data_IF_155958495525
#
_entry.id   IF_155958495525
#
_cell.length_a   1.000
_cell.length_b   1.000
_cell.length_c   1.000
_cell.angle_alpha   90.00
_cell.angle_beta   90.00
_cell.angle_gamma   90.00
#
_symmetry.space_group_name_H-M   'P 1'
#
loop_
_entity.id
_entity.type
_entity.pdbx_description
1 polymer ?
#
# COMPACT_ATOMS: atom_id res chain seq x y z
N UNK A 1 -0.40 59.63 -63.49
CA UNK A 1 0.18 59.64 -62.87
C UNK A 1 -0.03 58.79 -61.44
N UNK A 2 -1.22 59.64 -60.68
CA UNK A 2 -1.52 59.24 -59.52
C UNK A 2 -2.17 57.34 -58.97
N UNK A 3 -2.75 57.21 -60.45
CA UNK A 3 -3.42 56.09 -61.02
C UNK A 3 -2.48 55.22 -60.54
N UNK A 4 -1.77 54.94 -61.38
CA UNK A 4 -0.70 53.68 -61.34
C UNK A 4 0.00 53.62 -60.30
N UNK A 5 0.57 54.46 -59.12
CA UNK A 5 1.11 54.64 -57.96
C UNK A 5 0.11 53.90 -57.21
N UNK A 6 -1.23 54.29 -56.96
CA UNK A 6 -2.34 53.55 -56.57
C UNK A 6 -1.90 52.12 -56.76
N UNK A 7 -2.16 51.18 -58.11
CA UNK A 7 -2.20 50.17 -58.77
C UNK A 7 -0.63 49.29 -58.35
N UNK A 8 -0.48 50.13 -58.19
CA UNK A 8 1.44 49.58 -57.71
C UNK A 8 1.37 49.24 -56.44
N UNK A 9 1.25 50.26 -55.11
CA UNK A 9 0.61 49.68 -54.15
C UNK A 9 -0.69 48.48 -53.73
N UNK A 10 -1.48 48.77 -54.29
CA UNK A 10 -2.62 47.80 -54.54
C UNK A 10 -1.67 46.24 -54.71
N UNK A 11 -1.30 46.08 -55.83
CA UNK A 11 -0.31 44.96 -56.22
C UNK A 11 0.45 44.81 -55.09
N UNK A 12 1.46 45.35 -54.95
CA UNK A 12 2.97 45.21 -53.65
C UNK A 12 1.56 44.45 -52.06
N UNK A 13 0.52 44.91 -52.04
CA UNK A 13 0.21 44.55 -51.01
C UNK A 13 -0.64 43.04 -50.56
N UNK A 14 -1.21 42.64 -52.27
CA UNK A 14 -1.22 41.16 -52.63
C UNK A 14 -0.31 40.49 -52.71
N UNK A 15 1.01 40.81 -53.43
CA UNK A 15 2.11 40.23 -53.53
C UNK A 15 2.86 39.42 -52.05
N UNK A 16 2.62 40.12 -50.97
CA UNK A 16 3.56 40.55 -49.66
C UNK A 16 2.45 39.29 -48.87
N UNK A 17 1.81 39.23 -49.47
CA UNK A 17 0.97 38.16 -48.20
C UNK A 17 0.76 36.92 -49.24
N UNK A 18 1.85 36.05 -48.78
CA UNK A 18 2.00 34.49 -48.91
C UNK A 18 0.44 33.99 -48.49
N UNK A 19 -0.25 33.52 -49.40
CA UNK A 19 -1.35 32.74 -48.87
C UNK A 19 -0.66 31.42 -48.61
N UNK A 20 -1.20 31.38 -47.27
CA UNK A 20 -0.90 30.38 -46.45
C UNK A 20 -0.91 28.74 -47.32
N UNK A 21 -0.10 28.13 -47.90
CA UNK A 21 -0.90 27.25 -48.92
C UNK A 21 -1.98 26.17 -47.61
N UNK A 22 -3.12 25.99 -48.55
CA UNK A 22 -4.37 25.63 -47.52
C UNK A 22 -4.12 24.23 -47.45
N UNK A 23 -2.83 23.42 -48.35
CA UNK A 23 -2.89 21.59 -48.25
C UNK A 23 -1.67 21.86 -47.18
N UNK A 24 -0.88 23.15 -47.08
CA UNK A 24 -0.03 22.78 -45.82
C UNK A 24 -0.62 23.20 -44.13
N UNK A 25 -1.98 23.84 -44.45
CA UNK A 25 -2.02 24.03 -42.99
C UNK A 25 -3.32 22.67 -42.61
N UNK A 26 -3.73 22.11 -43.31
CA UNK A 26 -4.21 21.02 -43.41
C UNK A 26 -3.89 20.06 -42.84
N UNK A 27 -2.45 19.98 -43.01
CA UNK A 27 -1.40 18.69 -43.06
C UNK A 27 -0.75 19.19 -41.27
N UNK A 28 -0.12 20.68 -41.21
CA UNK A 28 -0.29 20.74 -40.07
C UNK A 28 -1.44 20.24 -38.68
N UNK A 29 -2.58 21.13 -39.15
CA UNK A 29 -3.65 20.77 -38.16
C UNK A 29 -3.58 18.82 -38.82
N UNK A 30 -3.86 18.27 -39.16
CA UNK A 30 -4.02 16.63 -38.53
C UNK A 30 -2.49 16.14 -37.89
N UNK A 31 -1.43 16.75 -38.44
CA UNK A 31 -0.38 16.72 -37.32
C UNK A 31 -0.80 16.90 -35.93
N UNK A 32 -1.13 18.28 -35.39
CA UNK A 32 -1.35 18.51 -34.14
C UNK A 32 -2.13 17.68 -33.64
N UNK A 33 -3.69 17.12 -34.38
CA UNK A 33 -4.76 16.37 -34.33
C UNK A 33 -4.11 15.11 -33.43
N UNK A 34 -3.28 14.62 -33.92
CA UNK A 34 -2.52 13.50 -33.97
C UNK A 34 -1.90 13.25 -32.29
N UNK A 35 -1.34 14.29 -32.30
CA UNK A 35 -0.10 14.76 -31.22
C UNK A 35 -1.11 15.01 -30.06
N UNK A 36 -2.38 15.47 -30.24
CA UNK A 36 -3.17 16.10 -29.04
C UNK A 36 -4.02 14.58 -28.93
N UNK A 37 -4.28 13.27 -29.43
CA UNK A 37 -4.91 12.59 -29.09
C UNK A 37 -4.36 11.53 -28.99
N UNK A 38 -2.78 11.53 -29.42
CA UNK A 38 -1.42 10.72 -28.49
C UNK A 38 -1.48 11.13 -26.66
N UNK A 39 -1.23 12.37 -27.28
CA UNK A 39 -1.31 13.01 -25.42
C UNK A 39 -2.32 12.63 -24.05
N UNK A 40 -3.39 12.97 -25.11
CA UNK A 40 -4.72 12.43 -24.31
C UNK A 40 -4.54 10.61 -24.10
N UNK A 41 -4.44 10.15 -24.89
CA UNK A 41 -4.22 8.36 -24.73
C UNK A 41 -3.19 8.12 -23.28
N UNK A 42 -1.54 9.03 -23.67
CA UNK A 42 -1.04 9.16 -22.66
C UNK A 42 -1.42 9.65 -20.49
N UNK A 43 -2.16 10.73 -21.31
CA UNK A 43 -2.69 11.32 -19.89
C UNK A 43 -3.96 10.05 -19.55
N UNK A 44 -4.36 9.59 -20.48
CA UNK A 44 -5.37 8.71 -19.78
C UNK A 44 -5.00 7.42 -18.85
N UNK A 45 -4.06 7.01 -19.96
CA UNK A 45 -3.35 5.54 -19.27
C UNK A 45 -2.41 6.30 -17.82
N UNK A 46 -1.28 7.34 -18.08
CA UNK A 46 -1.12 7.76 -16.63
C UNK A 46 -2.05 7.99 -15.42
N UNK A 47 -3.33 8.52 -15.48
CA UNK A 47 -4.48 8.79 -14.95
C UNK A 47 -4.64 7.29 -14.46
N UNK A 48 -5.23 6.40 -15.19
CA UNK A 48 -5.30 4.83 -15.01
C UNK A 48 -4.12 4.20 -13.98
N UNK A 49 -3.21 4.70 -14.54
CA UNK A 49 -1.84 3.34 -13.75
C UNK A 49 -1.52 3.80 -12.38
N UNK A 50 -1.69 5.43 -11.82
CA UNK A 50 -1.88 5.85 -10.51
C UNK A 50 -2.50 5.20 -9.71
N UNK A 51 -3.96 5.16 -9.44
CA UNK A 51 -4.83 4.82 -8.30
C UNK A 51 -4.11 2.75 -8.22
N UNK A 52 -3.96 2.36 -9.59
CA UNK A 52 -3.56 0.83 -9.21
C UNK A 52 -2.69 1.04 -8.89
N UNK A 53 -1.30 1.66 -9.34
CA UNK A 53 0.05 1.52 -8.48
C UNK A 53 -0.08 1.65 -6.94
N UNK A 54 -0.87 2.29 -6.31
CA UNK A 54 -1.29 2.82 -4.86
C UNK A 54 -2.02 1.76 -4.09
N UNK A 55 -2.85 1.37 -5.04
CA UNK A 55 -3.96 0.25 -4.72
C UNK A 55 -2.70 -1.43 -4.58
N UNK A 56 -1.80 -1.07 -5.28
CA UNK A 56 -1.19 -2.01 -5.20
C UNK A 56 -0.10 -1.86 -3.83
N UNK A 57 0.84 -0.86 -3.50
CA UNK A 57 1.10 -0.46 -2.56
C UNK A 57 0.64 -0.55 -1.23
N UNK A 58 -0.64 -0.31 -1.18
CA UNK A 58 -1.50 -0.38 0.15
C UNK A 58 -1.29 -1.82 0.61
N UNK A 59 -1.66 -3.06 -0.88
CA UNK A 59 -1.57 -4.34 -0.70
C UNK A 59 -0.44 -5.00 -0.14
N UNK A 60 0.79 -4.76 -0.44
CA UNK A 60 2.37 -4.97 -0.60
C UNK A 60 2.33 -4.15 1.04
N UNK A 61 2.28 -2.82 1.14
CA UNK A 61 2.27 -2.76 2.50
C UNK A 61 1.68 -2.95 3.64
N UNK A 62 0.63 -3.39 3.87
CA UNK A 62 -0.39 -3.69 4.45
C UNK A 62 0.21 -5.60 4.74
N UNK A 63 0.44 -6.24 3.88
CA UNK A 63 0.86 -7.61 3.85
C UNK A 63 2.04 -7.81 4.35
N UNK A 64 3.31 -7.08 3.98
CA UNK A 64 4.30 -7.10 4.77
C UNK A 64 4.27 -6.72 6.12
N UNK A 65 3.60 -5.40 6.74
CA UNK A 65 3.38 -4.80 8.13
C UNK A 65 2.52 -5.75 9.03
N UNK A 66 1.04 -5.81 9.22
CA UNK A 66 0.46 -5.79 9.82
C UNK A 66 0.38 -8.26 9.09
N UNK A 67 0.50 -8.44 8.14
CA UNK A 67 0.33 -9.77 8.31
C UNK A 67 1.95 -10.73 8.53
N UNK A 68 2.55 -10.48 7.72
CA UNK A 68 4.26 -11.18 7.62
C UNK A 68 5.08 -10.51 9.39
N UNK A 69 5.34 -9.56 9.35
CA UNK A 69 6.56 -9.02 10.64
C UNK A 69 5.24 -9.63 11.85
N UNK A 70 4.30 -8.86 11.73
CA UNK A 70 3.86 -9.18 13.04
C UNK A 70 3.78 -10.95 13.51
N UNK A 71 3.53 -11.83 12.88
CA UNK A 71 3.93 -13.05 12.93
C UNK A 71 5.32 -13.47 13.16
N UNK A 72 5.81 -12.74 13.26
CA UNK A 72 7.60 -13.18 13.16
C UNK A 72 7.74 -12.54 14.45
N UNK A 73 7.27 -11.35 14.77
CA UNK A 73 7.68 -10.87 15.97
C UNK A 73 7.04 -11.50 17.36
N UNK A 74 6.01 -12.50 16.80
CA UNK A 74 5.35 -12.88 17.73
C UNK A 74 6.22 -14.47 17.95
N UNK A 75 6.78 -15.23 16.94
CA UNK A 75 7.17 -16.36 16.92
C UNK A 75 8.60 -15.99 18.03
N UNK A 76 9.20 -14.57 17.42
CA UNK A 76 10.68 -14.23 18.28
C UNK A 76 9.92 -13.93 19.50
N UNK A 77 9.10 -13.42 20.18
CA UNK A 77 8.85 -13.23 21.79
C UNK A 77 8.90 -14.93 22.22
N UNK A 78 7.84 -15.52 21.46
CA UNK A 78 7.62 -17.11 21.99
C UNK A 78 8.76 -17.95 22.00
N UNK A 79 9.57 -17.89 21.14
CA UNK A 79 10.31 -19.25 21.19
C UNK A 79 12.06 -19.02 21.37
N UNK A 80 12.58 -17.63 21.49
CA UNK A 80 13.62 -17.09 21.64
C UNK A 80 13.69 -16.26 22.90
N UNK A 81 12.75 -16.23 24.02
CA UNK A 81 13.06 -15.92 25.78
C UNK A 81 13.99 -15.98 26.49
N UNK A 82 14.83 -17.78 25.67
CA UNK A 82 16.30 -18.01 26.47
C UNK A 82 17.05 -17.28 26.58
N UNK A 83 17.13 -16.44 25.50
CA UNK A 83 18.43 -15.48 25.01
C UNK A 83 17.82 -14.42 25.25
N UNK A 84 17.29 -13.47 26.68
CA UNK A 84 17.53 -12.59 27.30
C UNK A 84 19.22 -11.40 27.17
N UNK A 85 18.80 -10.33 26.83
CA UNK A 85 17.73 -9.44 26.32
C UNK A 85 17.52 -9.30 24.89
N UNK A 86 18.55 -10.52 24.32
CA UNK A 86 17.94 -10.45 22.74
C UNK A 86 16.90 -10.34 21.78
N UNK A 87 16.13 -11.88 22.74
CA UNK A 87 14.69 -11.58 22.00
C UNK A 87 13.33 -11.00 22.38
N UNK A 88 14.24 -9.47 23.46
CA UNK A 88 12.88 -8.79 23.73
C UNK A 88 13.14 -7.62 22.11
N UNK A 89 14.44 -7.33 22.22
CA UNK A 89 15.03 -6.04 21.43
C UNK A 89 14.46 -6.67 19.58
N UNK A 90 15.00 -7.95 19.33
CA UNK A 90 14.41 -8.56 18.22
C UNK A 90 12.66 -8.50 18.14
N UNK A 91 12.38 -8.95 18.61
CA UNK A 91 10.68 -8.75 19.37
C UNK A 91 10.39 -7.52 18.66
N UNK A 92 10.73 -6.25 19.58
CA UNK A 92 10.50 -4.70 19.77
C UNK A 92 11.28 -4.35 18.42
N UNK A 93 11.77 -4.29 17.96
CA UNK A 93 12.44 -3.93 16.58
C UNK A 93 11.43 -4.70 15.23
N UNK A 94 11.41 -5.72 14.78
CA UNK A 94 10.56 -6.08 14.18
C UNK A 94 9.19 -5.65 13.99
N UNK A 95 8.40 -5.72 15.49
CA UNK A 95 7.15 -5.32 15.47
C UNK A 95 6.90 -3.75 15.53
N UNK A 96 7.89 -2.69 16.11
CA UNK A 96 7.98 -1.82 15.06
C UNK A 96 8.13 -1.17 14.08
N UNK A 97 8.74 -1.95 13.13
CA UNK A 97 8.75 -2.08 11.82
C UNK A 97 7.70 -2.34 11.42
N UNK A 98 7.00 -3.45 11.72
CA UNK A 98 6.03 -4.17 11.31
C UNK A 98 3.99 -2.99 10.91
N UNK A 99 4.42 -2.12 12.45
CA UNK A 99 3.59 -1.26 12.80
C UNK A 99 3.57 -0.27 11.83
N UNK A 100 4.77 0.64 12.07
CA UNK A 100 5.00 1.63 10.80
C UNK A 100 4.79 1.53 9.45
N UNK A 101 4.88 -0.17 8.97
CA UNK A 101 5.01 0.02 7.46
C UNK A 101 3.33 -0.02 7.45
N UNK A 102 2.75 -0.72 8.54
CA UNK A 102 1.26 -1.15 8.55
C UNK A 102 0.51 0.16 8.93
N UNK A 103 0.42 1.63 9.38
CA UNK A 103 0.37 3.00 9.70
C UNK A 103 0.36 3.31 8.32
N UNK A 104 1.95 3.10 7.62
CA UNK A 104 1.55 3.64 5.96
C UNK A 104 0.77 3.28 5.12
N UNK A 105 0.33 1.81 5.36
CA UNK A 105 -0.41 0.81 4.97
C UNK A 105 -2.01 1.55 4.81
N UNK A 106 -2.46 1.67 5.86
CA UNK A 106 -3.77 2.30 6.42
C UNK A 106 -3.95 3.64 5.90
N UNK A 107 -2.73 4.61 6.00
CA UNK A 107 -3.07 5.64 5.44
C UNK A 107 -3.31 6.05 3.97
N UNK A 108 -2.21 4.79 3.29
CA UNK A 108 -2.40 4.91 2.14
C UNK A 108 -3.65 4.40 1.38
N UNK A 109 -4.40 3.71 2.05
CA UNK A 109 -5.55 3.43 2.26
C UNK A 109 -7.02 3.88 2.66
N UNK A 110 -6.81 4.51 3.07
CA UNK A 110 -7.65 6.18 3.46
C UNK A 110 -8.03 6.93 2.57
N UNK A 111 -6.90 7.26 1.48
CA UNK A 111 -6.60 8.07 0.07
C UNK A 111 -6.91 7.89 -0.85
N UNK A 112 -6.60 6.22 -0.89
CA UNK A 112 -7.38 5.29 -1.96
C UNK A 112 -8.94 5.45 -2.09
N UNK A 113 -9.80 5.37 -0.95
CA UNK A 113 -10.85 5.14 -0.84
C UNK A 113 -11.74 5.96 -1.87
N UNK A 114 -11.40 7.56 -1.97
CA UNK A 114 -12.09 8.61 -2.89
C UNK A 114 -11.82 8.16 -4.09
N UNK A 115 -11.05 7.09 -4.33
CA UNK A 115 -10.91 6.89 -6.08
C UNK A 115 -11.75 5.60 -6.78
N UNK A 116 -11.91 4.91 -5.80
CA UNK A 116 -12.81 3.92 -6.42
C UNK A 116 -14.05 3.29 -5.68
N UNK A 117 -15.40 3.55 -7.19
CA UNK A 117 -16.56 3.08 -6.68
C UNK A 117 -17.18 1.71 -6.05
N UNK A 118 -16.13 1.12 -5.34
CA UNK A 118 -15.84 -0.06 -4.51
C UNK A 118 -16.34 -0.34 -3.13
N UNK A 119 -16.89 -0.98 -2.59
CA UNK A 119 -18.17 -0.74 -1.34
C UNK A 119 -16.80 -1.59 -0.69
N UNK A 120 -15.90 -0.83 0.15
CA UNK A 120 -14.57 -1.21 1.23
C UNK A 120 -14.73 -1.18 2.28
N UNK A 121 -16.26 -0.76 2.76
CA UNK A 121 -16.94 -0.07 4.05
C UNK A 121 -16.09 -1.52 5.42
N UNK A 122 -16.36 -2.37 5.09
CA UNK A 122 -16.24 -3.66 5.33
C UNK A 122 -14.67 -3.83 6.15
N UNK A 123 -14.02 -3.84 4.97
CA UNK A 123 -12.26 -3.90 4.74
C UNK A 123 -11.62 -2.64 5.53
N UNK A 124 -12.25 -1.67 5.36
CA UNK A 124 -11.88 -0.30 6.37
C UNK A 124 -12.23 -0.47 7.63
N UNK A 125 -13.18 -0.91 8.18
CA UNK A 125 -13.90 -1.37 9.36
C UNK A 125 -12.34 -2.12 9.99
N UNK A 126 -12.30 -3.29 9.50
CA UNK A 126 -11.58 -3.97 9.93
C UNK A 126 -9.98 -3.36 10.30
N UNK A 127 -9.53 -2.92 8.91
CA UNK A 127 -8.55 -2.56 9.18
C UNK A 127 -7.83 -0.89 10.13
N UNK A 128 -9.22 -0.60 10.24
CA UNK A 128 -9.16 0.54 11.55
C UNK A 128 -9.26 -0.26 12.89
N UNK A 129 -9.75 -1.22 12.93
CA UNK A 129 -9.97 -2.44 14.28
C UNK A 129 -8.84 -2.84 14.78
N UNK A 130 -8.08 -3.20 13.52
CA UNK A 130 -6.75 -3.47 13.63
C UNK A 130 -5.55 -2.51 13.60
N UNK A 131 -5.64 -1.52 13.65
CA UNK A 131 -5.20 -0.59 13.95
C UNK A 131 -4.73 0.30 15.87
N UNK A 132 -6.46 -0.30 15.60
CA UNK A 132 -6.66 0.12 17.42
C UNK A 132 -5.64 -0.71 18.02
N UNK A 133 -5.81 -1.74 17.68
CA UNK A 133 -5.44 -3.13 18.28
C UNK A 133 -3.99 -3.06 18.33
N UNK A 134 -3.45 -2.42 17.28
CA UNK A 134 -1.89 -2.31 16.93
C UNK A 134 -1.68 -0.92 18.62
N UNK A 135 -2.41 0.11 18.28
CA UNK A 135 -1.65 1.16 18.90
C UNK A 135 -1.74 0.43 21.01
N UNK A 136 -3.15 -0.37 21.02
CA UNK A 136 -3.11 -0.98 22.30
C UNK A 136 -1.79 -2.00 22.43
N UNK A 137 -0.85 -2.43 21.17
CA UNK A 137 -0.10 -3.17 21.95
C UNK A 137 1.08 -2.15 22.26
N UNK A 138 1.45 -0.82 21.56
CA UNK A 138 2.79 -0.33 21.31
C UNK A 138 1.79 0.17 22.89
N UNK A 139 0.90 0.66 23.12
CA UNK A 139 0.63 1.89 24.93
C UNK A 139 0.87 0.08 25.83
N UNK A 140 0.53 -0.80 25.52
CA UNK A 140 0.96 -1.50 26.22
C UNK A 140 2.38 -1.85 26.68
N UNK A 141 3.56 -2.05 25.42
CA UNK A 141 5.05 -1.94 25.83
C UNK A 141 5.54 -1.03 26.48
N UNK A 142 4.80 0.30 26.24
CA UNK A 142 5.34 1.72 26.83
C UNK A 142 4.84 1.19 28.67
N UNK A 143 3.67 0.72 29.01
CA UNK A 143 3.03 0.58 30.09
C UNK A 143 3.56 -0.64 30.73
N UNK A 144 4.76 -1.54 30.16
CA UNK A 144 5.36 -2.22 30.43
C UNK A 144 5.87 -3.20 31.58
N UNK A 145 5.53 -3.33 32.60
CA UNK A 145 5.84 -3.64 34.23
C UNK A 145 6.87 -4.33 34.40
N UNK A 146 7.49 -3.85 35.98
CA UNK A 146 8.90 -4.36 35.84
C UNK A 146 8.16 -5.93 36.30
N UNK A 147 9.69 -6.89 35.94
CA UNK A 147 9.96 -8.12 36.12
C UNK A 147 8.97 -9.08 37.41
N UNK A 148 9.38 -8.17 38.18
CA UNK A 148 8.85 -8.95 39.60
C UNK A 148 7.48 -8.37 40.03
N UNK A 149 6.74 -7.37 39.44
CA UNK A 149 5.20 -6.99 39.56
C UNK A 149 4.41 -7.84 39.77
N UNK A 150 3.23 -8.42 40.61
CA UNK A 150 2.06 -9.02 40.28
C UNK A 150 1.07 -8.94 38.75
N UNK A 151 1.07 -7.44 38.33
CA UNK A 151 0.59 -6.94 37.31
C UNK A 151 1.48 -7.60 36.11
N UNK A 152 2.52 -7.56 36.48
CA UNK A 152 3.37 -8.41 35.09
C UNK A 152 2.36 -9.73 34.66
N UNK A 153 2.05 -10.22 35.28
CA UNK A 153 0.92 -11.29 35.03
C UNK A 153 0.24 -11.51 33.97
N UNK A 154 -0.85 -10.27 34.62
CA UNK A 154 -2.07 -9.92 33.97
C UNK A 154 -2.08 -8.97 32.56
N UNK A 155 -0.94 -8.41 32.33
CA UNK A 155 0.34 -7.33 31.30
C UNK A 155 0.10 -8.62 30.94
N UNK A 156 1.17 -9.57 30.72
CA UNK A 156 1.45 -10.76 29.82
C UNK A 156 -0.11 -11.39 29.38
N UNK A 157 -0.92 -11.92 30.43
CA UNK A 157 -1.91 -12.27 29.42
C UNK A 157 -2.48 -11.28 28.50
N UNK A 158 -3.35 -9.80 28.86
CA UNK A 158 -3.64 -9.07 28.08
C UNK A 158 -2.80 -8.92 27.01
N UNK A 159 -1.55 -8.34 26.74
CA UNK A 159 -0.50 -8.21 25.56
C UNK A 159 -0.61 -10.06 24.88
N UNK A 160 -0.12 -10.84 25.04
CA UNK A 160 -0.49 -11.90 24.35
C UNK A 160 -1.59 -12.47 23.77
N UNK A 161 -2.85 -12.30 24.19
CA UNK A 161 -4.35 -12.24 23.40
C UNK A 161 -4.55 -11.30 22.98
N UNK A 162 -4.43 -10.21 23.02
CA UNK A 162 -4.74 -9.17 21.60
C UNK A 162 -3.64 -8.97 21.15
N UNK A 163 -3.18 -9.45 20.81
CA UNK A 163 -1.45 -9.77 19.80
C UNK A 163 -2.03 -10.71 19.08
N UNK A 164 -2.37 -11.65 19.75
CA UNK A 164 -3.41 -13.03 18.80
C UNK A 164 -4.42 -12.55 17.95
N UNK A 165 -5.27 -11.80 18.61
CA UNK A 165 -6.29 -11.49 18.15
C UNK A 165 -6.17 -10.54 17.01
N UNK A 166 -5.11 -9.76 16.82
CA UNK A 166 -4.74 -8.88 16.11
C UNK A 166 -4.23 -9.29 14.50
N UNK A 167 -3.24 -10.52 14.90
CA UNK A 167 -2.66 -11.27 13.96
C UNK A 167 -3.88 -11.99 13.24
N UNK A 168 -4.94 -12.45 13.83
CA UNK A 168 -6.23 -13.38 12.98
C UNK A 168 -6.79 -12.30 12.47
N UNK A 169 -7.53 -10.96 13.08
CA UNK A 169 -7.94 -9.94 12.08
C UNK A 169 -7.19 -9.41 10.85
N UNK A 170 -5.90 -9.12 11.12
CA UNK A 170 -4.57 -8.84 10.06
C UNK A 170 -4.67 -9.75 8.91
N UNK A 171 -4.79 -11.55 9.28
CA UNK A 171 -4.34 -12.43 8.20
C UNK A 171 -5.94 -12.24 7.29
N UNK A 172 -7.14 -12.52 8.50
CA UNK A 172 -8.67 -12.20 7.36
C UNK A 172 -8.98 -10.86 6.72
N UNK A 173 -8.00 -9.65 7.06
CA UNK A 173 -8.67 -8.84 6.40
C UNK A 173 -7.70 -8.63 5.18
N UNK A 174 -6.58 -8.66 5.69
CA UNK A 174 -5.38 -9.08 3.67
C UNK A 174 -6.15 -10.10 2.69
N UNK A 175 -6.28 -11.50 3.30
CA UNK A 175 -7.46 -12.52 2.21
C UNK A 175 -8.61 -11.35 1.52
N UNK A 176 -9.04 -10.31 2.82
CA UNK A 176 -10.58 -9.76 2.27
C UNK A 176 -9.89 -8.94 1.39
N UNK A 177 -9.29 -8.01 1.76
CA UNK A 177 -8.52 -6.77 0.75
C UNK A 177 -8.13 -7.25 -0.44
N UNK A 178 -7.43 -8.30 -0.44
CA UNK A 178 -6.49 -9.56 -1.84
C UNK A 178 -8.02 -9.24 -2.80
N UNK A 179 -9.43 -9.58 -2.22
CA UNK A 179 -10.49 -10.27 -2.86
C UNK A 179 -11.12 -9.39 -3.59
N UNK A 180 -11.84 -7.90 -2.85
CA UNK A 180 -11.88 -6.86 -3.30
C UNK A 180 -10.95 -6.38 -4.07
N UNK A 181 -9.85 -6.11 -4.05
CA UNK A 181 -8.35 -5.79 -5.25
C UNK A 181 -9.06 -6.22 -6.65
N UNK A 182 -9.75 -7.64 -6.68
CA UNK A 182 -9.77 -8.44 -7.43
C UNK A 182 -8.30 -9.15 -8.18
N UNK A 183 -7.44 -9.04 -7.54
CA UNK A 183 -6.16 -9.45 -7.72
C UNK A 183 -5.53 -11.07 -8.12
N UNK A 184 -7.16 -11.42 -7.75
CA UNK A 184 -7.22 -12.97 -8.69
C UNK A 184 -5.90 -14.31 -7.18
N UNK A 185 -6.69 -15.25 -7.93
CA UNK A 185 -6.25 -16.43 -7.33
C UNK A 185 -4.47 -16.73 -6.41
N UNK A 186 -3.35 -15.61 -7.04
CA UNK A 186 -2.32 -15.80 -7.31
C UNK A 186 -2.03 -14.99 -5.93
N UNK A 187 -2.67 -13.57 -5.78
CA UNK A 187 -2.21 -13.10 -4.71
C UNK A 187 -3.06 -13.89 -3.31
N UNK A 188 -3.56 -14.54 -3.42
CA UNK A 188 -4.33 -15.69 -2.11
C UNK A 188 -3.29 -16.71 -2.29
N UNK A 189 -2.88 -17.04 -3.17
CA UNK A 189 -1.99 -18.37 -2.93
C UNK A 189 -0.66 -17.93 -2.53
N UNK A 190 0.24 -16.81 -3.11
CA UNK A 190 1.26 -16.39 -2.19
C UNK A 190 1.59 -15.92 -0.79
N UNK A 191 0.17 -15.00 -0.67
CA UNK A 191 -0.35 -14.76 0.54
C UNK A 191 -0.34 -16.01 1.46
N UNK A 192 -1.37 -16.97 1.15
CA UNK A 192 -1.53 -18.23 2.15
C UNK A 192 -0.10 -19.25 2.15
N UNK A 193 0.04 -19.98 1.16
CA UNK A 193 1.15 -20.34 1.17
C UNK A 193 2.60 -19.49 2.65
N UNK A 194 3.03 -18.62 2.27
CA UNK A 194 3.69 -17.55 3.49
C UNK A 194 3.20 -17.50 4.79
N UNK A 195 1.85 -17.10 4.95
CA UNK A 195 1.56 -17.96 6.40
C UNK A 195 1.62 -19.15 6.67
N UNK A 196 1.43 -20.31 5.91
CA UNK A 196 1.60 -21.73 6.10
C UNK A 196 3.00 -22.18 6.26
N UNK A 197 4.13 -21.34 5.59
CA UNK A 197 5.54 -21.64 6.03
C UNK A 197 5.85 -21.01 7.56
N UNK A 198 5.04 -19.51 7.80
CA UNK A 198 5.41 -18.99 9.06
C UNK A 198 4.76 -19.85 10.18
N UNK A 199 3.50 -20.51 10.35
CA UNK A 199 2.46 -21.45 10.70
C UNK A 199 3.78 -22.80 11.49
N UNK A 200 3.90 -23.81 10.17
CA UNK A 200 5.13 -24.47 9.85
C UNK A 200 6.33 -24.50 11.03
N UNK A 201 6.42 -23.39 10.56
CA UNK A 201 8.02 -22.70 11.33
C UNK A 201 7.41 -22.54 13.06
N UNK A 202 6.43 -22.10 13.08
CA UNK A 202 5.82 -21.87 14.52
C UNK A 202 5.90 -23.56 15.31
N UNK A 203 5.10 -24.22 14.58
CA UNK A 203 4.25 -25.88 15.20
C UNK A 203 5.97 -26.52 15.39
N UNK A 204 7.32 -26.15 14.50
CA UNK A 204 8.66 -27.23 14.59
C UNK A 204 9.27 -26.19 16.13
N UNK A 205 8.87 -25.05 15.89
CA UNK A 205 9.80 -24.46 17.24
C UNK A 205 9.03 -24.62 18.22
N UNK A 206 7.29 -24.87 18.46
CA UNK A 206 6.62 -25.51 19.58
C UNK A 206 7.14 -27.00 20.20
N UNK A 207 7.13 -27.41 19.11
CA UNK A 207 7.37 -29.45 18.94
C UNK A 207 8.86 -29.07 20.02
N UNK A 208 9.96 -28.39 19.30
CA UNK A 208 11.54 -28.17 19.77
C UNK A 208 11.37 -27.61 21.10
N UNK A 209 10.11 -26.94 21.84
CA UNK A 209 10.23 -25.85 22.81
C UNK A 209 9.61 -26.80 24.05
N UNK A 210 8.83 -27.82 23.62
CA UNK A 210 8.52 -29.16 24.76
C UNK A 210 9.52 -30.24 24.66
N UNK A 211 10.11 -30.05 23.24
CA UNK A 211 11.01 -31.70 23.60
C UNK A 211 12.50 -31.32 24.74
N UNK A 212 12.56 -29.98 25.21
CA UNK A 212 13.56 -29.07 26.12
C UNK A 212 13.34 -29.22 27.64
N UNK A 213 12.03 -29.01 27.83
CA UNK A 213 11.36 -28.83 29.03
C UNK A 213 10.91 -30.36 29.57
#
# INVERSE_FOLDING_TARGET
>A
MLEAKFYLQQQLHQENAQPFDHYQMQNEQAQAEKQVSELEQRLRQASSRTPYKKLRSHGITNMLGWGILMIIGAILARYFKQWDPIWFYSHTLVQSLGFVLGVAGVICGLVLENKFDADVSTHKGLGIFILVLGCLQVMAFLARPNKESKVRKYWNWYHHNMGRILIIFAIANIFYGIHLGEKGKGWNAGYGITIAILFLIAIVLEIRMWMRK
#
